data_IF_880376561458
#
_entry.id   IF_880376561458
#
_cell.length_a   1.000
_cell.length_b   1.000
_cell.length_c   1.000
_cell.angle_alpha   90.00
_cell.angle_beta   90.00
_cell.angle_gamma   90.00
#
_symmetry.space_group_name_H-M   'P 1'
#
loop_
_entity.id
_entity.type
_entity.pdbx_description
1 polymer ?
#
# COMPACT_ATOMS: atom_id res chain seq x y z
N UNK A 1 5.24 -28.38 -20.16
CA UNK A 1 5.87 -27.52 -19.01
C UNK A 1 5.00 -28.03 -18.33
N UNK A 2 5.18 -27.61 -17.43
CA UNK A 2 4.58 -27.76 -16.52
C UNK A 2 4.01 -26.47 -15.12
N UNK A 3 2.98 -26.50 -15.79
CA UNK A 3 2.52 -24.81 -15.16
C UNK A 3 2.11 -25.30 -13.63
N UNK A 4 2.03 -26.42 -13.30
CA UNK A 4 2.09 -26.97 -12.16
C UNK A 4 2.27 -26.68 -11.20
N UNK A 5 3.79 -26.50 -11.51
CA UNK A 5 5.10 -25.51 -10.29
C UNK A 5 4.67 -24.35 -10.41
N UNK A 6 4.50 -23.29 -11.06
CA UNK A 6 3.76 -22.13 -10.75
C UNK A 6 3.01 -21.69 -9.94
N UNK A 7 3.32 -21.54 -9.14
CA UNK A 7 2.28 -21.23 -8.17
C UNK A 7 2.31 -19.51 -7.77
N UNK A 8 1.07 -19.31 -8.22
CA UNK A 8 1.00 -17.57 -8.35
C UNK A 8 0.13 -16.97 -7.39
N UNK A 9 0.14 -16.17 -6.31
CA UNK A 9 -0.13 -15.69 -5.45
C UNK A 9 -0.96 -14.20 -5.90
N UNK A 10 -2.37 -13.99 -5.45
CA UNK A 10 -2.47 -12.79 -5.53
C UNK A 10 -2.92 -12.23 -4.09
N UNK A 11 -2.22 -10.89 -4.31
CA UNK A 11 -2.23 -9.89 -3.19
C UNK A 11 -3.06 -8.59 -3.12
N UNK A 12 -4.12 -8.50 -2.25
CA UNK A 12 -4.94 -7.17 -2.14
C UNK A 12 -4.09 -6.54 -0.83
N UNK A 13 -3.51 -5.08 -1.33
CA UNK A 13 -2.63 -4.54 -0.09
C UNK A 13 -3.67 -3.38 0.12
N UNK A 14 -4.20 -3.15 1.27
CA UNK A 14 -4.68 -1.97 1.12
C UNK A 14 -3.86 -1.15 2.34
N UNK A 15 -3.64 0.07 1.64
CA UNK A 15 -2.47 1.43 2.00
C UNK A 15 -3.09 2.96 2.18
N UNK A 16 -2.76 3.54 3.04
CA UNK A 16 -3.23 5.22 2.87
C UNK A 16 -2.57 5.52 1.47
N UNK A 17 -3.53 6.66 1.32
CA UNK A 17 -3.96 6.58 -0.50
C UNK A 17 -2.09 7.69 -0.19
N UNK A 18 -1.74 7.76 0.86
CA UNK A 18 -0.36 8.77 0.56
C UNK A 18 0.76 8.01 0.31
N UNK A 19 0.62 6.56 0.71
CA UNK A 19 1.35 5.61 0.40
C UNK A 19 1.79 5.16 -0.67
N UNK A 20 0.01 5.14 -1.45
CA UNK A 20 -0.23 4.44 -2.56
C UNK A 20 0.63 4.45 -4.18
N UNK A 21 1.45 5.64 -3.86
CA UNK A 21 2.06 6.60 -5.51
C UNK A 21 3.36 5.47 -4.78
N UNK A 22 4.02 5.89 -4.09
CA UNK A 22 5.30 5.45 -3.82
C UNK A 22 5.33 3.86 -4.00
N UNK A 23 4.32 3.23 -3.18
CA UNK A 23 4.06 1.98 -3.43
C UNK A 23 4.35 1.48 -4.59
N UNK A 24 3.61 1.84 -5.48
CA UNK A 24 3.15 1.25 -6.93
C UNK A 24 4.52 1.71 -7.89
N UNK A 25 4.99 2.56 -7.85
CA UNK A 25 6.40 2.81 -8.24
C UNK A 25 7.13 2.21 -7.54
N UNK A 26 7.34 1.64 -6.83
CA UNK A 26 8.60 0.49 -5.97
C UNK A 26 8.40 -0.86 -6.39
N UNK A 27 7.12 -1.46 -6.49
CA UNK A 27 6.64 -2.60 -7.47
C UNK A 27 6.69 -2.80 -8.52
N UNK A 28 7.00 -1.43 -9.47
CA UNK A 28 7.01 -1.84 -11.07
C UNK A 28 7.64 -1.65 -11.30
N UNK A 29 9.21 -0.83 -10.78
CA UNK A 29 10.17 -1.06 -10.63
C UNK A 29 10.97 -2.03 -10.74
N UNK A 30 10.39 -3.30 -10.09
CA UNK A 30 10.96 -4.74 -9.42
C UNK A 30 10.03 -5.47 -10.25
N UNK A 31 9.62 -4.79 -11.09
CA UNK A 31 8.34 -5.73 -12.61
C UNK A 31 7.49 -6.68 -12.02
N UNK A 32 6.73 -6.16 -10.72
CA UNK A 32 5.80 -6.65 -10.10
C UNK A 32 4.32 -6.20 -10.66
N UNK A 33 3.88 -6.80 -10.96
CA UNK A 33 2.16 -6.00 -11.46
C UNK A 33 1.48 -5.65 -10.54
N UNK A 34 1.13 -4.13 -10.87
CA UNK A 34 0.26 -3.96 -9.64
C UNK A 34 -0.86 -3.27 -10.45
N UNK A 35 -2.17 -3.28 -9.97
CA UNK A 35 -3.38 -2.81 -10.66
C UNK A 35 -3.53 -2.14 -9.14
N UNK A 36 -4.43 -0.46 -9.53
CA UNK A 36 -5.24 -0.23 -8.02
C UNK A 36 -6.60 -0.68 -8.46
N UNK A 37 -7.55 -0.70 -7.46
CA UNK A 37 -8.62 -1.05 -7.92
C UNK A 37 -9.21 0.23 -6.94
N UNK A 38 -10.39 1.14 -7.74
CA UNK A 38 -10.95 1.64 -7.50
C UNK A 38 -12.18 1.02 -6.55
N UNK A 39 -12.34 1.71 -5.34
CA UNK A 39 -13.23 1.21 -4.66
C UNK A 39 -14.73 2.01 -4.04
N UNK A 40 -15.38 2.16 -3.98
CA UNK A 40 -16.43 3.14 -3.35
C UNK A 40 -17.11 2.54 -2.14
N UNK A 41 -16.82 0.70 -1.84
CA UNK A 41 -17.05 0.21 -0.85
C UNK A 41 -16.74 0.87 0.57
N UNK A 42 -17.32 -0.05 1.51
CA UNK A 42 -17.02 0.51 3.11
C UNK A 42 -16.33 -0.33 3.82
N UNK A 43 -15.32 -1.13 2.74
CA UNK A 43 -14.75 -2.06 2.93
C UNK A 43 -13.53 -1.35 4.51
N UNK A 44 -13.03 -0.54 4.26
CA UNK A 44 -12.46 0.43 4.84
C UNK A 44 -12.59 1.86 4.58
N UNK A 45 -12.50 3.22 5.90
CA UNK A 45 -12.91 3.98 5.76
C UNK A 45 -11.92 4.81 4.69
N UNK A 46 -12.52 5.35 4.56
CA UNK A 46 -12.03 6.60 3.47
C UNK A 46 -10.43 6.99 3.55
N UNK A 47 -9.99 7.54 2.63
CA UNK A 47 -8.74 7.64 2.57
C UNK A 47 -7.84 6.63 2.56
N UNK A 48 -8.12 5.38 1.89
CA UNK A 48 -6.97 4.34 1.65
C UNK A 48 -7.29 4.02 0.16
N UNK A 49 -6.39 3.12 -0.22
CA UNK A 49 -6.25 2.80 -1.42
C UNK A 49 -6.17 1.29 -1.72
N UNK A 50 -6.55 0.48 -2.68
CA UNK A 50 -6.26 -1.51 -2.78
C UNK A 50 -5.29 -2.07 -3.82
N UNK A 51 -4.28 -1.97 -3.89
CA UNK A 51 -3.70 -2.23 -4.85
C UNK A 51 -3.99 -4.35 -5.26
N UNK A 52 -4.18 -4.45 -6.22
CA UNK A 52 -3.98 -5.79 -6.47
C UNK A 52 -2.90 -6.20 -6.98
N UNK A 53 -2.17 -7.16 -7.00
CA UNK A 53 -0.99 -7.42 -6.95
C UNK A 53 -0.73 -8.78 -7.43
N UNK A 54 -0.39 -9.43 -8.69
CA UNK A 54 0.19 -10.59 -8.75
C UNK A 54 1.62 -10.47 -9.27
N UNK A 55 2.00 -11.92 -8.39
CA UNK A 55 3.37 -12.22 -8.20
C UNK A 55 3.69 -13.91 -7.77
N UNK A 56 4.63 -14.28 -8.15
CA UNK A 56 5.31 -15.88 -8.41
C UNK A 56 5.35 -16.25 -6.86
N UNK A 57 5.06 -17.25 -5.93
CA UNK A 57 5.34 -17.25 -5.05
C UNK A 57 6.83 -17.50 -4.42
N UNK A 58 7.74 -17.72 -5.30
CA UNK A 58 8.74 -17.21 -4.78
C UNK A 58 9.57 -15.94 -4.90
N UNK A 59 8.61 -14.88 -5.25
CA UNK A 59 9.05 -13.78 -4.79
C UNK A 59 8.05 -12.87 -3.83
N UNK A 60 7.32 -13.66 -3.53
CA UNK A 60 6.10 -13.44 -2.13
C UNK A 60 6.86 -12.12 -1.12
N UNK A 61 7.74 -13.11 -0.59
CA UNK A 61 8.72 -12.28 0.39
C UNK A 61 9.40 -10.98 -0.23
N UNK A 62 10.23 -10.91 -0.88
CA UNK A 62 10.51 -9.81 -2.04
C UNK A 62 9.17 -8.61 -2.22
N UNK A 63 7.96 -9.04 -2.45
CA UNK A 63 6.65 -8.84 -2.60
C UNK A 63 6.27 -7.86 -1.30
N UNK A 64 6.43 -8.37 -0.32
CA UNK A 64 5.61 -7.89 1.25
C UNK A 64 6.79 -7.12 1.68
N UNK A 65 7.78 -7.68 1.61
CA UNK A 65 9.14 -6.10 2.18
C UNK A 65 8.69 -4.85 1.57
N UNK A 66 8.72 -4.97 -0.03
CA UNK A 66 8.62 -3.45 -0.37
C UNK A 66 7.26 -3.20 0.21
N UNK A 67 6.39 -3.61 0.31
CA UNK A 67 4.96 -2.95 0.79
C UNK A 67 5.13 -2.81 2.19
N UNK A 68 5.53 -3.51 3.03
CA UNK A 68 5.71 -2.95 4.93
C UNK A 68 7.18 -1.28 4.50
N UNK A 69 8.23 -1.79 3.91
CA UNK A 69 8.84 -0.16 2.95
C UNK A 69 8.37 0.97 2.96
N UNK A 70 6.96 0.85 2.18
CA UNK A 70 6.64 1.79 1.73
C UNK A 70 5.24 2.20 2.74
N UNK A 71 4.62 1.62 3.45
CA UNK A 71 3.91 1.72 3.89
C UNK A 71 3.67 1.31 5.53
N UNK A 72 4.19 1.19 5.77
CA UNK A 72 4.75 0.75 7.20
C UNK A 72 3.70 2.02 8.35
N UNK A 73 3.04 1.09 9.29
CA UNK A 73 2.57 2.20 10.32
C UNK A 73 4.11 3.05 10.54
N UNK A 74 4.07 3.89 11.13
CA UNK A 74 4.97 5.35 11.67
C UNK A 74 4.50 6.53 12.38
N UNK A 75 5.72 7.00 13.01
CA UNK A 75 4.95 8.60 14.07
C UNK A 75 5.79 9.05 12.63
N UNK A 76 4.93 10.74 12.82
CA UNK A 76 5.40 11.24 11.75
C UNK A 76 4.80 12.89 12.72
N UNK A 77 5.83 13.27 12.91
CA UNK A 77 5.43 15.10 13.67
C UNK A 77 5.47 16.16 11.96
N UNK A 78 3.97 16.44 12.84
CA UNK A 78 3.38 17.35 11.80
C UNK A 78 3.33 18.88 12.45
N UNK A 79 3.20 20.04 11.47
CA UNK A 79 2.75 21.23 11.99
C UNK A 79 1.30 21.53 11.31
N UNK A 80 0.45 22.34 12.13
CA UNK A 80 -1.00 22.18 11.77
C UNK A 80 -0.88 23.24 10.50
N UNK A 81 -1.21 23.27 9.61
CA UNK A 81 -1.39 23.99 8.23
C UNK A 81 -1.99 25.13 8.32
N UNK A 82 -2.86 25.28 9.41
CA UNK A 82 -3.36 26.46 9.87
C UNK A 82 -2.90 27.84 9.87
N UNK A 83 -1.75 28.07 9.61
CA UNK A 83 -0.59 28.79 9.51
C UNK A 83 -1.15 30.31 9.21
N UNK A 84 -2.05 30.90 10.60
CA UNK A 84 -2.30 32.34 10.65
C UNK A 84 -1.83 32.29 11.29
N UNK A 85 -0.06 33.36 11.19
CA UNK A 85 0.05 33.53 12.07
C UNK A 85 -0.35 34.34 13.56
N UNK A 86 -1.32 34.84 13.27
CA UNK A 86 -1.59 36.04 14.76
C UNK A 86 -1.76 35.45 16.04
N UNK A 87 -1.44 34.43 16.32
CA UNK A 87 -1.44 33.90 16.96
C UNK A 87 -0.55 32.68 17.62
N UNK A 88 1.01 33.61 17.30
CA UNK A 88 2.24 32.46 17.35
C UNK A 88 2.05 31.68 18.40
N UNK A 89 1.32 31.56 20.21
CA UNK A 89 1.34 30.77 20.88
C UNK A 89 0.69 29.92 20.38
N UNK A 90 -0.38 29.52 19.56
CA UNK A 90 -0.83 28.46 19.52
C UNK A 90 -0.82 28.36 17.87
N UNK A 91 -0.19 28.82 17.01
CA UNK A 91 -0.17 28.43 15.94
C UNK A 91 1.00 27.58 15.28
N UNK A 92 1.84 27.00 16.09
CA UNK A 92 3.04 26.05 15.50
C UNK A 92 3.16 24.94 16.97
N UNK A 93 2.31 24.23 17.06
CA UNK A 93 3.05 22.89 17.90
C UNK A 93 2.62 22.00 17.31
N UNK A 94 3.93 21.31 17.12
CA UNK A 94 4.24 20.18 16.34
C UNK A 94 3.14 18.90 17.44
N UNK A 95 2.95 18.04 16.01
CA UNK A 95 2.18 17.06 16.94
C UNK A 95 2.39 15.66 16.50
N UNK A 96 2.33 14.65 17.39
CA UNK A 96 2.66 13.22 16.70
C UNK A 96 1.73 13.02 16.49
N UNK A 97 1.53 12.25 14.69
CA UNK A 97 0.27 11.49 14.35
C UNK A 97 0.98 10.54 14.11
N UNK A 98 0.07 9.23 14.07
CA UNK A 98 0.18 8.02 13.37
C UNK A 98 0.02 7.94 12.03
N UNK A 99 0.55 7.53 11.10
CA UNK A 99 0.45 7.30 9.61
C UNK A 99 0.52 5.63 9.05
N UNK A 100 0.23 5.74 7.83
CA UNK A 100 0.63 4.45 7.27
C UNK A 100 -0.52 3.08 7.71
N UNK A 101 0.28 2.14 7.39
CA UNK A 101 -0.15 1.24 7.77
C UNK A 101 -0.71 0.24 6.33
N UNK A 102 -0.57 -0.82 6.31
CA UNK A 102 -1.09 -2.10 5.43
C UNK A 102 -1.67 -3.04 6.00
N UNK A 103 -2.92 -3.44 5.18
CA UNK A 103 -3.52 -4.63 5.24
C UNK A 103 -3.19 -5.80 4.08
N UNK A 104 -2.78 -6.96 4.11
CA UNK A 104 -2.13 -7.70 2.90
C UNK A 104 -3.21 -8.86 3.16
N UNK A 105 -4.03 -9.34 2.58
CA UNK A 105 -4.68 -10.66 2.05
C UNK A 105 -3.85 -11.12 0.75
N UNK A 106 -3.30 -12.31 1.48
CA UNK A 106 -2.55 -13.29 0.05
C UNK A 106 -2.81 -14.42 -0.33
N UNK A 107 -3.85 -14.36 -1.21
CA UNK A 107 -4.62 -15.69 -1.51
C UNK A 107 -3.67 -16.49 -2.72
N UNK A 108 -3.93 -18.19 -2.88
CA UNK A 108 -3.32 -18.76 -3.79
C UNK A 108 -4.40 -18.32 -5.33
N UNK A 109 -3.91 -18.35 -6.20
CA UNK A 109 -4.33 -18.48 -7.50
C UNK A 109 -4.55 -20.04 -8.18
N UNK A 110 -5.57 -20.74 -8.09
CA UNK A 110 -5.61 -21.92 -8.58
C UNK A 110 -5.55 -21.81 -10.16
N UNK A 111 -5.76 -21.49 -10.79
CA UNK A 111 -6.05 -21.22 -11.68
C UNK A 111 -5.71 -19.80 -12.63
N UNK A 112 -4.68 -19.74 -14.08
CA UNK A 112 -4.97 -18.38 -14.72
C UNK A 112 -4.78 -18.79 -15.72
N UNK A 113 -5.75 -17.64 -16.93
CA UNK A 113 -5.80 -17.97 -18.31
C UNK A 113 -5.25 -16.98 -18.85
N UNK A 114 -4.37 -16.44 -20.05
CA UNK A 114 -4.27 -15.31 -20.87
C UNK A 114 -4.47 -16.27 -22.28
N UNK A 115 -5.04 -15.18 -22.75
CA UNK A 115 -5.97 -15.31 -24.19
C UNK A 115 -5.09 -14.17 -25.01
#
# INVERSE_FOLDING_TARGET
MIGGEHLLKLLFAIVQNDDQKSLTYALIEKNISVTRIASTGGFLRGGNSTLMIGVEADRLDETLAIINEHSRRRTVVTVPASGIPHNIDSAAMPMSVTVGGATVFVLDVAQTFKY
#
